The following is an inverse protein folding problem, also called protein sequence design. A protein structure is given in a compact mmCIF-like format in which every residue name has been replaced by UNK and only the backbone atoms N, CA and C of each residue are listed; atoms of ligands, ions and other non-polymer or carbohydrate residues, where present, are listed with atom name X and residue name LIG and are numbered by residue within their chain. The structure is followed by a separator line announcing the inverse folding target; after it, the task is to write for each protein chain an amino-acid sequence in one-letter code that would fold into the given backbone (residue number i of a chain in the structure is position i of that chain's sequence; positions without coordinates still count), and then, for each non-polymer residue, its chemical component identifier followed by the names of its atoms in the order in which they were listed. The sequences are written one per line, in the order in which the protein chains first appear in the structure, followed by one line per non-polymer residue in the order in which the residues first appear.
data_IF_556141756034
#
_entry.id   IF_556141756034
#
_cell.length_a   1.000
_cell.length_b   1.000
_cell.length_c   1.000
_cell.angle_alpha   90.00
_cell.angle_beta   90.00
_cell.angle_gamma   90.00
#
_symmetry.space_group_name_H-M   'P 1'
#
loop_
_entity.id
_entity.type
_entity.pdbx_description
1 polymer ?
#
# COMPACT_ATOMS: atom_id res chain seq x y z
N UNK A 1 -15.25 -66.52 -48.97
CA UNK A 1 -15.27 -65.07 -47.35
C UNK A 1 -13.77 -64.82 -47.40
N UNK A 2 -13.79 -63.30 -47.85
CA UNK A 2 -12.19 -62.68 -47.45
C UNK A 2 -11.64 -62.82 -45.97
N UNK A 3 -10.79 -63.82 -45.90
CA UNK A 3 -10.23 -64.05 -44.51
C UNK A 3 -9.58 -62.41 -44.02
N UNK A 4 -9.66 -62.44 -42.53
CA UNK A 4 -8.55 -61.25 -41.81
C UNK A 4 -7.56 -61.36 -42.14
N UNK A 5 -6.98 -62.22 -42.57
CA UNK A 5 -5.33 -62.21 -42.61
C UNK A 5 -4.64 -61.66 -44.14
N UNK A 6 -6.03 -62.01 -45.28
CA UNK A 6 -5.86 -61.31 -46.28
C UNK A 6 -6.25 -60.27 -46.40
N UNK A 7 -7.00 -59.53 -45.32
CA UNK A 7 -7.27 -58.17 -45.72
C UNK A 7 -6.27 -57.49 -45.01
N UNK A 8 -5.75 -57.96 -43.83
CA UNK A 8 -4.35 -57.37 -43.56
C UNK A 8 -3.12 -57.29 -44.23
N UNK A 9 -3.12 -58.41 -45.01
CA UNK A 9 -1.94 -58.52 -46.13
C UNK A 9 -2.34 -57.86 -46.92
N UNK A 10 -3.68 -57.11 -47.98
CA UNK A 10 -3.75 -56.57 -48.42
C UNK A 10 -3.52 -54.95 -48.44
N UNK A 11 -3.81 -54.94 -47.16
CA UNK A 11 -3.80 -53.37 -46.36
C UNK A 11 -2.47 -52.96 -46.24
N UNK A 12 -1.45 -54.03 -46.05
CA UNK A 12 -0.36 -53.85 -45.48
C UNK A 12 0.75 -53.35 -47.09
N UNK A 13 0.39 -54.47 -48.06
CA UNK A 13 0.64 -54.42 -49.35
C UNK A 13 -0.03 -52.68 -50.27
N UNK A 14 -1.15 -52.27 -49.78
CA UNK A 14 -1.50 -51.16 -50.27
C UNK A 14 -1.13 -49.88 -49.42
N UNK A 15 -0.89 -49.91 -48.32
CA UNK A 15 0.21 -48.84 -47.48
C UNK A 15 1.56 -48.38 -48.09
N UNK A 16 2.18 -50.12 -48.52
CA UNK A 16 3.41 -50.11 -49.12
C UNK A 16 3.53 -49.38 -50.41
N UNK A 17 2.85 -49.88 -51.26
CA UNK A 17 2.39 -48.70 -52.53
C UNK A 17 1.86 -47.38 -52.48
N UNK A 18 1.43 -47.16 -51.88
CA UNK A 18 0.87 -45.55 -51.27
C UNK A 18 2.59 -45.15 -50.99
N UNK A 19 3.50 -45.20 -50.06
CA UNK A 19 4.40 -44.84 -49.58
C UNK A 19 5.61 -44.95 -50.99
N UNK A 20 5.64 -45.87 -51.54
CA UNK A 20 6.71 -46.43 -53.00
C UNK A 20 6.04 -45.04 -53.56
N UNK A 21 5.00 -44.71 -53.96
CA UNK A 21 4.45 -43.71 -54.84
C UNK A 21 4.39 -42.35 -54.82
N UNK A 22 4.99 -41.96 -53.35
CA UNK A 22 4.86 -40.75 -53.18
C UNK A 22 6.84 -40.17 -53.16
N UNK A 23 6.64 -39.34 -54.07
CA UNK A 23 8.20 -38.26 -54.12
C UNK A 23 8.75 -38.44 -53.06
N UNK A 24 10.09 -38.81 -53.16
CA UNK A 24 11.46 -38.69 -52.15
C UNK A 24 10.95 -37.08 -51.27
N UNK A 25 11.39 -37.08 -49.83
CA UNK A 25 11.04 -36.04 -48.81
C UNK A 25 11.91 -34.59 -49.57
N UNK A 26 12.69 -34.83 -50.23
CA UNK A 26 13.72 -33.79 -50.91
C UNK A 26 13.44 -33.10 -51.84
N UNK A 27 12.00 -33.66 -52.62
CA UNK A 27 11.29 -33.58 -54.17
C UNK A 27 9.72 -32.98 -53.81
N UNK A 28 9.72 -33.29 -52.65
CA UNK A 28 8.49 -32.72 -52.11
C UNK A 28 8.80 -30.48 -51.79
N UNK A 29 8.44 -29.88 -53.13
CA UNK A 29 8.55 -28.63 -52.94
C UNK A 29 7.23 -27.96 -52.66
N UNK A 30 6.99 -27.90 -51.78
CA UNK A 30 5.62 -27.12 -51.19
C UNK A 30 5.97 -25.91 -50.47
N UNK A 31 5.42 -24.62 -50.59
CA UNK A 31 5.66 -23.54 -50.24
C UNK A 31 4.62 -22.93 -49.40
N UNK A 32 4.55 -23.24 -48.03
CA UNK A 32 3.40 -22.83 -47.10
C UNK A 32 3.22 -21.59 -46.65
N UNK A 33 1.89 -21.18 -46.93
CA UNK A 33 1.56 -19.91 -46.88
C UNK A 33 2.29 -18.83 -45.64
N UNK A 34 2.48 -17.64 -45.47
CA UNK A 34 3.50 -17.11 -44.10
C UNK A 34 2.26 -17.17 -43.09
N UNK A 35 1.19 -17.33 -43.09
CA UNK A 35 0.58 -17.68 -41.65
C UNK A 35 0.78 -18.99 -41.17
N UNK A 36 1.37 -20.15 -42.22
CA UNK A 36 1.22 -21.27 -41.48
C UNK A 36 2.55 -21.31 -41.13
N UNK A 37 3.57 -20.84 -41.54
CA UNK A 37 4.57 -20.80 -41.15
C UNK A 37 4.84 -20.23 -40.04
N UNK A 38 4.34 -18.84 -39.77
CA UNK A 38 4.19 -18.42 -38.24
C UNK A 38 3.70 -19.28 -37.56
N UNK A 39 2.51 -19.72 -37.64
CA UNK A 39 2.03 -20.98 -36.55
C UNK A 39 2.95 -22.06 -36.14
N UNK A 40 3.66 -22.32 -37.29
CA UNK A 40 4.72 -24.09 -37.09
C UNK A 40 5.48 -23.46 -36.87
N UNK A 41 6.69 -22.00 -36.81
CA UNK A 41 7.25 -21.78 -35.96
C UNK A 41 6.86 -21.29 -34.64
N UNK A 42 5.95 -20.39 -34.07
CA UNK A 42 5.70 -20.79 -32.67
C UNK A 42 5.59 -22.23 -31.87
N UNK A 43 4.94 -22.93 -32.76
CA UNK A 43 5.18 -24.52 -32.23
C UNK A 43 6.07 -25.27 -31.89
N UNK A 44 7.37 -25.14 -32.75
CA UNK A 44 8.61 -25.42 -33.07
C UNK A 44 9.48 -24.78 -31.64
N UNK A 45 9.02 -23.35 -31.25
CA UNK A 45 9.51 -22.59 -30.37
C UNK A 45 8.63 -23.12 -28.72
N UNK A 46 7.81 -23.79 -28.88
CA UNK A 46 7.18 -23.18 -27.46
C UNK A 46 7.53 -25.07 -27.45
N UNK A 47 7.94 -26.16 -28.41
CA UNK A 47 8.29 -27.59 -27.58
C UNK A 47 10.18 -27.06 -27.68
N UNK A 48 10.64 -26.26 -28.40
CA UNK A 48 12.14 -26.18 -27.40
C UNK A 48 12.26 -25.44 -26.46
N UNK A 49 11.41 -24.71 -25.86
CA UNK A 49 11.78 -23.85 -24.72
C UNK A 49 10.52 -24.35 -23.88
N UNK A 50 10.15 -25.74 -23.67
CA UNK A 50 8.38 -25.91 -23.00
C UNK A 50 8.66 -25.18 -21.44
N UNK A 51 9.50 -25.00 -20.86
CA UNK A 51 9.77 -24.15 -19.46
C UNK A 51 9.35 -22.31 -19.92
N UNK A 52 10.05 -21.84 -20.69
CA UNK A 52 9.67 -20.54 -20.80
C UNK A 52 8.05 -20.45 -21.34
N UNK A 53 7.75 -20.83 -21.96
CA UNK A 53 6.38 -20.98 -22.43
C UNK A 53 5.46 -21.16 -21.15
N UNK A 54 5.41 -21.83 -19.94
CA UNK A 54 4.52 -22.36 -18.43
C UNK A 54 5.31 -21.91 -17.55
N UNK A 55 6.65 -21.15 -17.75
CA UNK A 55 6.81 -19.98 -16.45
C UNK A 55 6.00 -18.92 -16.37
N UNK A 56 5.18 -18.23 -17.15
CA UNK A 56 4.51 -17.02 -16.73
C UNK A 56 3.04 -18.00 -16.02
N UNK A 57 2.20 -18.81 -16.43
CA UNK A 57 1.64 -19.91 -15.79
C UNK A 57 1.97 -20.34 -14.43
N UNK A 58 3.06 -20.37 -13.81
CA UNK A 58 3.80 -20.78 -12.73
C UNK A 58 3.94 -19.16 -12.20
N UNK A 59 4.25 -17.87 -12.13
CA UNK A 59 4.28 -16.95 -12.10
C UNK A 59 2.78 -16.89 -11.51
N UNK A 60 1.82 -16.48 -12.42
CA UNK A 60 0.33 -16.19 -12.21
C UNK A 60 0.28 -17.50 -10.76
N UNK A 61 -0.28 -18.16 -10.87
CA UNK A 61 -0.37 -19.65 -10.11
C UNK A 61 0.07 -19.25 -8.33
N UNK A 62 1.58 -18.63 -8.71
CA UNK A 62 2.49 -18.30 -7.54
C UNK A 62 1.81 -16.72 -6.99
N UNK A 63 1.53 -16.01 -7.45
CA UNK A 63 1.16 -14.64 -7.22
C UNK A 63 -0.26 -14.93 -6.77
N UNK A 64 -1.08 -16.02 -7.12
CA UNK A 64 -2.36 -16.21 -7.04
C UNK A 64 -2.32 -16.68 -5.83
N UNK A 65 -1.57 -17.87 -5.24
CA UNK A 65 -1.34 -18.25 -3.73
C UNK A 65 -0.73 -17.36 -2.93
N UNK A 66 0.05 -16.51 -2.94
CA UNK A 66 0.55 -15.92 -2.31
C UNK A 66 -0.76 -14.86 -1.75
N UNK A 67 -1.14 -14.14 -2.78
CA UNK A 67 -2.67 -13.49 -2.96
C UNK A 67 -3.29 -13.85 -1.82
N UNK A 68 -4.14 -15.41 -2.17
CA UNK A 68 -4.82 -15.86 -1.14
C UNK A 68 -4.57 -16.16 0.16
N UNK A 69 -2.90 -16.65 0.64
CA UNK A 69 -2.29 -16.59 1.44
C UNK A 69 -2.58 -15.67 2.56
N UNK A 70 -2.16 -14.42 1.62
CA UNK A 70 -2.05 -12.96 2.61
C UNK A 70 -3.06 -12.74 3.17
N UNK A 71 -4.48 -12.77 2.22
CA UNK A 71 -5.72 -12.51 2.46
C UNK A 71 -5.88 -13.47 3.56
N UNK A 72 -6.38 -14.74 3.50
CA UNK A 72 -6.57 -15.62 4.46
C UNK A 72 -5.88 -15.35 5.80
N UNK A 73 -4.57 -14.96 5.97
CA UNK A 73 -3.82 -14.76 6.90
C UNK A 73 -4.40 -13.45 7.71
N UNK A 74 -4.44 -12.48 6.75
CA UNK A 74 -5.16 -11.12 7.46
C UNK A 74 -6.80 -11.15 8.37
N UNK A 75 -7.28 -12.28 7.88
CA UNK A 75 -8.73 -11.99 8.32
C UNK A 75 -8.50 -13.27 9.42
N UNK A 76 -7.62 -13.72 9.94
CA UNK A 76 -7.60 -14.96 10.86
C UNK A 76 -6.77 -14.37 12.58
N UNK A 77 -6.10 -13.57 11.72
CA UNK A 77 -4.66 -13.24 12.69
C UNK A 77 -5.20 -11.63 12.76
N UNK A 78 -5.43 -11.22 14.54
CA UNK A 78 -5.88 -9.51 14.47
C UNK A 78 -4.61 -9.20 14.66
N UNK A 79 -3.49 -9.65 14.82
CA UNK A 79 -2.57 -8.60 15.39
C UNK A 79 -1.69 -8.52 13.80
N UNK A 80 -1.53 -9.39 12.81
CA UNK A 80 -1.20 -8.99 11.49
C UNK A 80 -2.08 -7.85 10.95
N UNK A 81 -3.40 -8.10 11.41
CA UNK A 81 -4.39 -7.27 11.13
C UNK A 81 -4.51 -5.75 11.67
N UNK A 82 -3.82 -5.18 12.52
CA UNK A 82 -3.28 -4.48 13.24
C UNK A 82 -1.99 -3.60 12.91
N UNK A 83 -1.63 -4.81 12.39
CA UNK A 83 -0.37 -4.03 11.59
C UNK A 83 -0.38 -3.53 10.51
N UNK A 84 -1.63 -4.36 9.49
CA UNK A 84 -2.03 -3.77 8.74
C UNK A 84 -2.64 -2.77 7.92
N UNK A 85 -3.45 -2.28 9.17
CA UNK A 85 -4.26 -1.61 9.28
C UNK A 85 -4.34 -0.43 10.64
N UNK A 86 -3.80 0.81 9.64
CA UNK A 86 -3.20 1.62 10.84
C UNK A 86 -3.45 2.95 10.26
N UNK A 87 -3.08 4.24 10.58
CA UNK A 87 -3.01 5.39 10.65
C UNK A 87 -2.08 5.75 8.92
N UNK A 88 -2.79 5.70 7.96
CA UNK A 88 -2.46 6.52 6.58
C UNK A 88 -2.73 7.81 6.23
N UNK A 89 -1.47 8.35 5.64
CA UNK A 89 -1.76 9.53 4.67
C UNK A 89 -2.02 9.24 3.62
N UNK A 90 -2.87 10.10 2.67
CA UNK A 90 -3.39 10.06 1.79
C UNK A 90 -3.29 11.88 1.17
N UNK A 91 -2.55 11.84 0.14
CA UNK A 91 -2.63 13.22 -0.55
C UNK A 91 -3.31 13.89 -1.37
N UNK A 92 -4.41 14.90 -1.36
CA UNK A 92 -5.34 15.15 -2.48
C UNK A 92 -4.89 16.67 -3.08
N UNK A 93 -5.38 16.84 -3.90
CA UNK A 93 -4.70 18.45 -5.08
C UNK A 93 -4.84 19.34 -3.82
N UNK A 94 -5.59 19.17 -2.86
CA UNK A 94 -6.54 20.94 -2.00
C UNK A 94 -6.12 20.30 -0.02
N UNK A 95 -5.64 19.23 -0.01
CA UNK A 95 -5.49 18.65 1.19
C UNK A 95 -4.63 17.60 1.74
N UNK A 96 -4.02 17.39 2.57
CA UNK A 96 -3.70 15.55 3.42
C UNK A 96 -4.77 15.06 3.78
N UNK A 97 -4.74 14.26 4.20
CA UNK A 97 -5.87 13.86 4.99
C UNK A 97 -5.04 12.69 5.46
N UNK A 98 -4.90 12.34 7.23
CA UNK A 98 -4.91 11.75 7.76
C UNK A 98 -5.76 10.92 8.29
N UNK A 99 -5.79 9.41 7.62
CA UNK A 99 -7.14 9.05 8.31
C UNK A 99 -6.55 7.28 9.07
N UNK A 100 -7.63 6.69 9.73
CA UNK A 100 -7.36 5.16 10.15
C UNK A 100 -8.38 4.45 9.59
N UNK A 101 -7.51 3.07 8.72
CA UNK A 101 -7.97 2.26 8.21
C UNK A 101 -7.77 1.22 9.29
N UNK A 102 -8.89 0.58 9.46
CA UNK A 102 -8.99 -0.56 10.79
C UNK A 102 -9.88 -0.58 11.24
N UNK A 103 -9.87 -1.77 12.24
CA UNK A 103 -10.73 -2.00 13.47
C UNK A 103 -9.85 -1.51 14.83
N UNK A 104 -10.90 -0.86 15.50
CA UNK A 104 -9.93 -0.42 16.89
C UNK A 104 -8.84 -1.73 17.65
N UNK A 105 -7.84 -1.01 18.37
CA UNK A 105 -7.83 -1.69 18.98
C UNK A 105 -8.51 -2.13 20.50
N UNK A 106 -8.74 -2.96 20.61
CA UNK A 106 -10.00 -3.32 22.07
C UNK A 106 -10.20 -2.35 22.89
N UNK A 107 -10.83 -1.53 22.90
CA UNK A 107 -10.98 -0.32 24.29
C UNK A 107 -9.86 -0.03 25.37
N UNK A 108 -8.81 0.64 24.87
CA UNK A 108 -7.92 0.04 26.30
C UNK A 108 -8.46 1.50 27.07
N UNK A 109 -7.82 1.75 28.28
CA UNK A 109 -8.01 2.49 29.44
C UNK A 109 -7.63 4.24 28.64
N UNK A 110 -8.37 4.77 28.39
CA UNK A 110 -8.79 6.32 28.56
C UNK A 110 -7.08 6.76 28.71
N UNK A 111 -6.43 6.64 28.03
CA UNK A 111 -4.71 7.44 27.97
C UNK A 111 -5.25 8.86 27.15
N UNK A 112 -4.76 10.05 28.13
CA UNK A 112 -4.80 11.53 27.62
C UNK A 112 -3.55 11.31 27.84
N UNK A 113 -3.06 12.24 26.71
CA UNK A 113 -1.94 13.24 27.09
C UNK A 113 -1.82 14.89 26.94
N UNK A 114 -0.62 15.24 27.57
CA UNK A 114 -0.96 16.62 27.58
C UNK A 114 0.83 17.24 27.14
N UNK A 115 0.38 18.25 27.13
CA UNK A 115 2.27 18.76 27.05
C UNK A 115 2.68 19.65 27.90
N UNK A 116 3.79 18.86 28.24
CA UNK A 116 4.47 19.40 29.50
C UNK A 116 5.28 20.40 29.97
N UNK A 117 5.54 20.80 28.14
CA UNK A 117 6.53 22.49 28.13
C UNK A 117 5.82 23.20 27.42
N UNK A 118 5.72 24.33 27.76
CA UNK A 118 5.20 24.93 26.46
C UNK A 118 6.47 26.32 26.68
N UNK A 119 6.44 27.06 25.08
CA UNK A 119 7.51 28.08 24.89
C UNK A 119 6.27 29.45 25.57
N UNK A 120 6.88 30.37 26.30
CA UNK A 120 6.63 31.54 27.29
C UNK A 120 5.62 31.14 28.01
N UNK A 121 4.69 31.93 28.26
CA UNK A 121 3.94 31.80 29.14
C UNK A 121 2.18 31.33 28.90
N UNK A 122 2.45 30.57 27.95
CA UNK A 122 1.19 29.94 27.44
C UNK A 122 0.38 29.33 28.03
N UNK A 123 -0.70 29.32 28.10
CA UNK A 123 -1.69 28.49 29.33
C UNK A 123 -3.14 28.41 28.96
N UNK A 124 -3.23 26.93 29.37
CA UNK A 124 -4.30 26.13 28.80
C UNK A 124 -5.47 26.96 28.73
N UNK A 125 -5.98 27.45 27.97
CA UNK A 125 -7.77 28.00 27.82
C UNK A 125 -8.96 27.57 27.63
N UNK A 126 -8.72 26.34 26.62
CA UNK A 126 -9.81 25.39 26.45
C UNK A 126 -9.33 23.79 26.08
N UNK A 127 -10.26 22.80 26.46
CA UNK A 127 -9.72 21.64 26.44
C UNK A 127 -11.69 20.95 26.16
N UNK A 128 -11.17 20.34 24.90
CA UNK A 128 -12.34 19.57 24.31
C UNK A 128 -12.49 18.00 23.98
N UNK A 129 -12.89 16.97 24.32
CA UNK A 129 -12.95 15.77 24.75
C UNK A 129 -13.70 14.82 23.85
N UNK A 130 -13.99 14.30 22.99
CA UNK A 130 -15.26 13.93 21.81
C UNK A 130 -14.21 12.16 21.27
N UNK A 131 -15.39 11.15 21.80
CA UNK A 131 -14.82 10.15 21.39
C UNK A 131 -13.36 9.78 21.01
N UNK A 132 -12.63 9.52 21.75
CA UNK A 132 -10.97 9.25 21.66
C UNK A 132 -10.48 10.41 20.90
N UNK A 133 -11.07 11.57 20.29
CA UNK A 133 -10.13 13.18 20.06
C UNK A 133 -10.44 14.01 21.04
N UNK A 134 -9.10 14.50 21.24
CA UNK A 134 -8.98 15.64 21.95
C UNK A 134 -8.54 16.59 21.54
N UNK A 135 -8.67 17.36 22.20
CA UNK A 135 -8.29 19.12 21.14
C UNK A 135 -8.00 19.88 22.32
N UNK A 136 -7.00 20.44 22.77
CA UNK A 136 -6.58 21.70 24.06
C UNK A 136 -5.76 22.75 23.22
N UNK A 137 -6.21 23.52 23.13
CA UNK A 137 -5.99 25.14 23.02
C UNK A 137 -4.98 26.09 24.49
N UNK A 138 -4.60 26.82 23.82
CA UNK A 138 -2.93 27.20 24.55
C UNK A 138 -2.89 28.51 23.90
N UNK A 139 -3.13 29.38 24.96
CA UNK A 139 -2.80 30.94 24.67
C UNK A 139 -1.68 31.83 25.51
N UNK A 140 -1.25 32.73 24.77
CA UNK A 140 -0.95 33.65 25.93
C UNK A 140 -1.31 35.01 25.67
N UNK A 141 -1.14 36.11 26.80
CA UNK A 141 -1.53 37.52 26.95
C UNK A 141 -1.58 38.32 25.64
N UNK A 142 -0.78 37.83 24.34
CA UNK A 142 -0.34 38.70 23.16
C UNK A 142 -1.91 38.46 22.39
N UNK A 143 -2.15 36.96 22.15
CA UNK A 143 -3.31 36.53 21.96
C UNK A 143 -2.94 35.31 20.45
N UNK A 144 -1.79 34.87 20.82
CA UNK A 144 -1.09 34.01 19.83
C UNK A 144 -1.41 32.83 20.62
N UNK A 145 -1.66 31.61 19.64
CA UNK A 145 -2.12 30.59 20.15
C UNK A 145 -1.49 28.96 19.53
N UNK A 146 -1.49 28.51 20.28
CA UNK A 146 -1.10 26.83 20.24
C UNK A 146 -2.18 25.90 20.05
N UNK A 147 -2.16 25.17 19.44
CA UNK A 147 -3.59 24.03 19.45
C UNK A 147 -3.02 22.49 19.25
N UNK A 148 -3.12 21.96 20.10
CA UNK A 148 -2.74 20.09 20.35
C UNK A 148 -3.48 19.82 20.09
N UNK A 149 -3.63 18.43 19.13
CA UNK A 149 -4.69 17.99 19.26
C UNK A 149 -4.08 16.41 19.06
N UNK A 150 -4.94 15.29 19.14
CA UNK A 150 -4.37 13.67 19.31
C UNK A 150 -6.08 13.11 18.91
N UNK A 151 -5.89 11.87 17.71
CA UNK A 151 -6.77 11.14 17.59
C UNK A 151 -6.43 9.44 18.15
N UNK A 152 -7.43 9.02 18.67
CA UNK A 152 -7.43 7.56 18.43
C UNK A 152 -7.77 6.71 17.73
N UNK A 153 -7.02 5.78 17.08
CA UNK A 153 -7.29 4.73 15.34
C UNK A 153 -9.13 4.85 15.42
N UNK A 154 -9.24 3.95 16.49
CA UNK A 154 -10.45 3.46 16.74
C UNK A 154 -11.72 4.27 16.69
N UNK A 155 -11.69 5.21 17.17
CA UNK A 155 -12.94 6.39 16.42
C UNK A 155 -12.25 7.75 15.91
N UNK A 156 -10.95 7.83 15.28
CA UNK A 156 -10.74 8.98 14.59
C UNK A 156 -11.31 9.43 13.71
N UNK A 157 -12.09 10.62 13.56
CA UNK A 157 -12.49 11.85 12.57
C UNK A 157 -10.77 11.85 12.04
N UNK A 158 -10.88 11.65 10.47
CA UNK A 158 -10.16 12.16 9.50
C UNK A 158 -9.29 13.53 10.02
N UNK A 159 -8.02 13.76 10.01
CA UNK A 159 -7.13 14.75 10.42
C UNK A 159 -7.06 15.44 8.85
N UNK A 160 -7.25 16.64 8.60
CA UNK A 160 -7.08 17.17 7.36
C UNK A 160 -5.96 18.47 7.48
N UNK A 161 -4.63 18.64 6.87
CA UNK A 161 -4.34 19.54 7.00
C UNK A 161 -4.08 20.00 5.38
N UNK A 162 -4.86 21.52 5.22
CA UNK A 162 -4.79 22.12 4.34
C UNK A 162 -3.69 21.93 3.02
N UNK A 163 -3.16 22.43 1.86
CA UNK A 163 -2.53 21.72 1.14
C UNK A 163 -1.88 23.11 0.49
N UNK A 164 -2.28 24.40 0.90
CA UNK A 164 -1.44 25.90 0.96
C UNK A 164 -0.43 25.89 1.35
N UNK A 165 0.28 24.89 2.58
CA UNK A 165 1.77 25.21 3.49
C UNK A 165 2.63 25.19 1.87
N UNK A 166 3.71 25.81 1.88
CA UNK A 166 4.58 26.33 1.07
C UNK A 166 5.82 25.12 1.22
N UNK A 167 6.04 24.20 2.17
CA UNK A 167 6.89 22.88 2.34
C UNK A 167 6.12 22.03 3.36
N UNK A 168 6.31 20.67 2.52
CA UNK A 168 6.19 20.05 3.73
C UNK A 168 7.83 19.16 4.17
N UNK A 169 8.32 18.88 5.18
CA UNK A 169 9.50 18.28 5.10
C UNK A 169 9.17 17.63 6.36
N UNK A 170 9.98 16.11 6.13
CA UNK A 170 10.43 14.42 7.12
C UNK A 170 10.98 15.52 8.18
N UNK A 171 10.81 15.71 9.68
CA UNK A 171 11.63 16.08 10.63
C UNK A 171 11.77 15.03 12.03
N UNK A 172 12.62 15.11 12.50
CA UNK A 172 12.48 14.33 14.01
C UNK A 172 12.03 14.30 15.09
N UNK A 173 11.38 14.00 15.96
CA UNK A 173 10.86 14.44 17.67
C UNK A 173 11.37 12.85 17.99
N UNK A 174 12.38 13.21 18.10
CA UNK A 174 12.71 11.91 19.31
C UNK A 174 13.44 11.09 18.02
N UNK A 175 12.86 9.94 18.37
CA UNK A 175 12.70 8.64 17.45
C UNK A 175 11.54 8.38 16.46
N UNK A 176 10.95 9.67 16.13
CA UNK A 176 9.59 9.60 15.87
C UNK A 176 9.63 10.30 14.66
N UNK A 177 9.65 9.21 13.11
CA UNK A 177 9.30 10.73 12.05
C UNK A 177 7.67 11.10 12.39
N UNK A 178 8.65 12.76 11.97
CA UNK A 178 7.14 13.21 12.05
C UNK A 178 7.08 14.41 10.43
N UNK A 179 5.70 14.87 10.01
CA UNK A 179 5.43 16.08 8.87
C UNK A 179 5.27 17.07 9.36
N UNK A 180 6.17 17.90 8.89
CA UNK A 180 6.22 19.31 9.05
C UNK A 180 5.49 19.99 7.91
N UNK A 181 4.49 21.01 8.22
CA UNK A 181 3.92 21.43 7.13
C UNK A 181 4.09 23.02 7.11
N UNK A 182 4.80 23.68 6.88
CA UNK A 182 5.24 24.91 6.45
C UNK A 182 4.45 26.05 5.93
N UNK A 183 3.67 27.16 6.73
CA UNK A 183 2.78 27.77 6.38
C UNK A 183 3.39 28.44 5.26
N UNK A 184 2.66 29.43 4.75
CA UNK A 184 2.95 30.23 2.64
C UNK A 184 2.91 31.93 3.43
N UNK A 185 2.28 32.04 4.57
CA UNK A 185 2.14 33.30 5.03
C UNK A 185 2.71 33.58 6.41
N UNK A 186 3.04 34.59 6.71
CA UNK A 186 3.56 35.55 7.87
C UNK A 186 2.88 35.25 8.50
N UNK A 187 2.79 34.84 9.88
CA UNK A 187 1.79 34.78 10.80
C UNK A 187 0.62 33.40 10.39
N UNK A 188 0.61 32.92 9.37
CA UNK A 188 0.05 31.51 9.31
C UNK A 188 0.53 30.57 10.34
N UNK A 189 -0.47 29.80 10.83
CA UNK A 189 0.05 28.69 11.75
C UNK A 189 0.78 27.29 10.85
N UNK A 190 2.33 27.31 11.03
CA UNK A 190 2.55 26.13 11.21
C UNK A 190 2.00 24.56 11.29
N UNK A 191 2.30 23.34 10.73
CA UNK A 191 1.72 22.39 11.58
C UNK A 191 2.53 21.15 11.17
N UNK A 192 2.22 20.73 12.76
CA UNK A 192 3.48 19.03 12.70
C UNK A 192 2.69 17.98 13.40
N UNK A 193 3.14 17.14 12.18
CA UNK A 193 2.02 15.46 12.38
C UNK A 193 2.46 14.40 12.76
N UNK A 194 2.57 13.85 13.95
CA UNK A 194 3.24 12.18 14.09
C UNK A 194 2.16 11.53 14.54
N UNK A 195 3.08 10.07 14.36
CA UNK A 195 2.16 8.94 15.33
C UNK A 195 2.84 8.77 16.29
N UNK A 196 1.78 7.83 17.72
CA UNK A 196 2.61 7.24 18.47
C UNK A 196 3.53 6.32 18.25
N UNK A 197 4.44 6.02 19.33
CA UNK A 197 5.32 4.69 19.00
C UNK A 197 4.58 3.21 18.34
N UNK A 198 3.43 3.20 18.89
CA UNK A 198 2.79 2.14 18.78
C UNK A 198 1.87 1.95 17.50
N UNK A 199 1.77 3.51 16.49
CA UNK A 199 0.87 3.64 15.62
C UNK A 199 -0.64 3.66 16.52
N UNK A 200 -0.78 3.78 17.27
CA UNK A 200 -2.22 4.02 17.95
C UNK A 200 -3.08 5.08 18.06
N UNK A 201 -2.01 6.16 17.95
CA UNK A 201 -2.28 7.87 17.94
C UNK A 201 -1.62 8.68 17.07
N UNK A 202 -2.79 9.44 16.61
CA UNK A 202 -2.23 10.41 15.76
C UNK A 202 -2.24 11.70 16.40
N UNK A 203 -1.06 12.57 16.52
CA UNK A 203 -0.98 13.87 17.35
C UNK A 203 -0.71 15.04 16.43
N UNK A 204 -1.35 16.03 16.21
CA UNK A 204 -1.22 17.45 15.56
C UNK A 204 -0.80 18.41 16.79
N UNK A 205 0.24 19.27 16.05
CA UNK A 205 0.22 20.60 16.97
C UNK A 205 0.25 21.54 15.65
N UNK A 206 -0.70 22.86 16.07
CA UNK A 206 -0.86 23.98 15.27
C UNK A 206 -0.33 24.93 15.44
N UNK A 207 0.82 25.63 15.48
CA UNK A 207 0.81 27.04 15.64
C UNK A 207 1.96 28.01 15.05
N UNK A 208 1.61 29.29 15.37
CA UNK A 208 2.70 30.38 14.17
C UNK A 208 4.19 30.54 15.08
N UNK A 209 4.77 29.23 15.07
CA UNK A 209 6.10 29.09 15.78
C UNK A 209 7.23 28.12 15.05
N UNK A 210 8.44 28.54 15.01
CA UNK A 210 9.43 28.19 14.42
C UNK A 210 9.70 26.57 14.80
N UNK A 211 10.33 26.07 13.37
CA UNK A 211 10.66 24.42 13.51
C UNK A 211 10.95 23.59 14.55
N UNK A 212 11.91 24.15 15.00
CA UNK A 212 12.59 24.08 16.32
C UNK A 212 12.01 23.99 17.76
N UNK A 213 10.60 25.02 17.62
CA UNK A 213 10.07 25.05 18.80
C UNK A 213 8.51 23.97 18.48
N UNK A 214 8.25 23.68 17.74
CA UNK A 214 7.32 22.94 17.37
C UNK A 214 7.52 21.16 17.46
N UNK A 215 9.09 20.76 17.54
CA UNK A 215 9.49 19.73 17.60
C UNK A 215 9.93 19.51 18.71
N UNK A 216 10.52 20.77 19.78
CA UNK A 216 10.66 20.57 21.31
C UNK A 216 8.92 20.37 21.57
N UNK A 217 8.06 20.99 21.57
CA UNK A 217 6.56 20.95 22.02
C UNK A 217 6.23 19.27 21.85
N UNK A 218 6.02 19.03 20.52
CA UNK A 218 6.02 17.20 20.99
C UNK A 218 6.53 16.30 21.34
N UNK A 219 7.95 16.78 21.20
CA UNK A 219 9.27 16.05 21.98
C UNK A 219 8.68 15.82 23.60
N UNK A 220 8.15 16.73 24.16
CA UNK A 220 7.27 16.93 25.11
C UNK A 220 5.90 16.82 25.91
N UNK A 221 5.14 15.86 24.59
CA UNK A 221 3.97 15.49 24.65
C UNK A 221 4.08 14.13 25.63
N UNK A 222 3.29 13.86 26.58
CA UNK A 222 3.59 12.49 27.78
C UNK A 222 2.16 12.31 27.48
N UNK A 223 2.25 10.79 28.75
CA UNK A 223 0.91 10.47 28.65
C UNK A 223 0.74 10.92 30.03
N UNK A 224 -0.69 10.99 30.85
CA UNK A 224 -0.78 11.58 31.50
C UNK A 224 -0.85 10.16 33.21
#
# INVERSE_FOLDING_TARGET
MISKEMLKKAAAEADQAIRDSLPAPAECEHEFSPSFQRKMRRTFRKAKHPVIYKLPKYAACFVLAVALASGTWLTVDAEARAAFFAWVREQYESFVEYGFIGEPPQKSNVVEYDLTWLPGEFHLIDKQAIDGNTLMIYADDSGQRITFSYSHGDNATSLFVASDYTEVKSVQVGNIKADFYQAGEEASANVLVWLSEEDTFCFCIMADLSEDTMIKLAENVKKK
#
